data_IF_760829671731
#
_entry.id   IF_760829671731
#
_cell.length_a   1.000
_cell.length_b   1.000
_cell.length_c   1.000
_cell.angle_alpha   90.00
_cell.angle_beta   90.00
_cell.angle_gamma   90.00
#
_symmetry.space_group_name_H-M   'P 1'
#
loop_
_entity.id
_entity.type
_entity.pdbx_description
1 polymer ?
#
# COMPACT_ATOMS: atom_id res chain seq x y z
N UNK A 1 -14.87 18.89 6.19
CA UNK A 1 -14.74 18.71 4.69
C UNK A 1 -13.88 19.82 3.88
N UNK A 2 -14.26 21.25 4.10
CA UNK A 2 -13.80 22.10 3.46
C UNK A 2 -12.10 22.44 3.36
N UNK A 3 -11.66 21.66 4.32
CA UNK A 3 -9.82 21.87 4.50
C UNK A 3 -9.25 21.28 3.49
N UNK A 4 -9.43 20.55 2.56
CA UNK A 4 -9.15 19.42 1.39
C UNK A 4 -9.02 20.19 0.30
N UNK A 5 -8.32 20.87 -0.05
CA UNK A 5 -7.84 22.26 -1.00
C UNK A 5 -6.73 21.77 -1.94
N UNK A 6 -6.73 22.21 -3.42
CA UNK A 6 -5.72 21.98 -4.04
C UNK A 6 -4.94 20.90 -4.37
N UNK A 7 -5.69 19.53 -4.41
CA UNK A 7 -5.14 18.58 -4.72
C UNK A 7 -4.47 18.35 -6.07
N UNK A 8 -3.26 17.57 -6.68
CA UNK A 8 -2.64 17.64 -7.77
C UNK A 8 -3.26 16.78 -8.84
N UNK A 9 -3.69 17.08 -9.97
CA UNK A 9 -4.20 15.99 -11.09
C UNK A 9 -3.35 14.98 -10.77
N UNK A 10 -4.31 13.59 -11.04
CA UNK A 10 -5.60 12.94 -11.55
C UNK A 10 -6.27 13.13 -9.56
N UNK A 11 -5.42 13.55 -8.74
CA UNK A 11 -6.16 13.10 -7.59
C UNK A 11 -6.97 13.92 -7.01
N UNK A 12 -8.45 13.47 -6.39
CA UNK A 12 -9.62 13.95 -5.95
C UNK A 12 -10.02 13.38 -4.20
N UNK A 13 -11.01 14.06 -3.95
CA UNK A 13 -11.42 13.63 -2.75
C UNK A 13 -12.86 12.83 -3.04
N UNK A 14 -11.48 11.65 -3.75
CA UNK A 14 -13.30 10.57 -4.15
C UNK A 14 -14.54 10.31 -3.12
N UNK A 15 -15.65 10.59 -3.64
CA UNK A 15 -16.85 10.27 -3.06
C UNK A 15 -17.45 9.04 -3.63
N UNK A 16 -17.31 8.06 -2.95
CA UNK A 16 -18.23 6.26 -3.51
C UNK A 16 -18.95 6.18 -3.23
N UNK A 17 -19.87 5.54 -3.42
CA UNK A 17 -21.75 5.22 -3.11
C UNK A 17 -21.53 4.04 -1.71
N UNK A 18 -22.19 5.01 -0.91
CA UNK A 18 -21.94 4.08 0.44
C UNK A 18 -23.46 4.00 0.60
N UNK A 19 -23.48 1.85 0.83
CA UNK A 19 -25.29 1.40 0.65
C UNK A 19 -24.86 0.44 2.26
N UNK A 20 -26.05 -0.14 2.49
CA UNK A 20 -26.05 -1.50 3.77
C UNK A 20 -26.23 -2.40 2.52
N UNK A 21 -26.06 -3.74 3.74
CA UNK A 21 -26.48 -4.86 3.05
C UNK A 21 -27.77 -4.68 3.29
N UNK A 22 -28.57 -5.78 2.57
CA UNK A 22 -30.24 -5.99 3.31
C UNK A 22 -30.40 -6.68 4.13
N UNK A 23 -28.65 -7.83 4.30
CA UNK A 23 -29.04 -8.49 5.52
C UNK A 23 -27.40 -7.90 6.69
N UNK A 24 -27.32 -7.52 7.45
CA UNK A 24 -26.68 -6.95 8.37
C UNK A 24 -26.24 -8.19 9.33
N UNK A 25 -24.59 -8.16 9.11
CA UNK A 25 -24.11 -9.46 10.28
C UNK A 25 -24.63 -8.78 11.91
N UNK A 26 -24.76 -9.56 12.35
CA UNK A 26 -24.59 -10.07 13.89
C UNK A 26 -23.62 -9.58 14.80
N UNK A 27 -23.06 -8.48 15.36
CA UNK A 27 -21.69 -8.51 16.59
C UNK A 27 -21.71 -10.15 17.06
N UNK A 28 -20.69 -10.61 16.84
CA UNK A 28 -20.48 -11.87 17.62
C UNK A 28 -18.92 -11.50 18.68
N UNK A 29 -19.75 -11.55 19.97
CA UNK A 29 -18.39 -11.38 20.79
C UNK A 29 -17.68 -12.57 20.93
N UNK A 30 -16.21 -12.53 20.92
CA UNK A 30 -15.09 -13.42 20.89
C UNK A 30 -13.85 -12.65 20.69
N UNK A 31 -13.02 -13.70 20.78
CA UNK A 31 -11.38 -13.19 20.68
C UNK A 31 -11.28 -12.67 18.98
N UNK A 32 -10.68 -12.25 18.48
CA UNK A 32 -10.43 -12.35 17.29
C UNK A 32 -8.85 -13.20 16.49
N UNK A 33 -9.06 -13.54 15.41
CA UNK A 33 -8.40 -14.52 14.75
C UNK A 33 -6.99 -13.83 15.07
N UNK A 34 -5.81 -14.70 15.48
CA UNK A 34 -4.69 -14.69 15.14
C UNK A 34 -4.00 -14.35 13.59
N UNK A 35 -4.72 -14.83 12.94
CA UNK A 35 -4.79 -14.75 11.66
C UNK A 35 -5.02 -13.79 9.86
N UNK A 36 -4.41 -13.76 9.03
CA UNK A 36 -5.28 -12.92 8.24
C UNK A 36 -5.32 -13.81 6.69
N UNK A 37 -6.16 -13.90 6.05
CA UNK A 37 -6.53 -14.80 5.00
C UNK A 37 -6.39 -13.49 3.73
N UNK A 38 -5.37 -14.11 2.63
CA UNK A 38 -5.51 -13.18 1.92
C UNK A 38 -6.14 -13.99 0.12
N UNK A 39 -6.13 -13.69 -0.79
CA UNK A 39 -6.44 -14.29 -2.38
C UNK A 39 -6.58 -13.10 -3.60
N UNK A 40 -5.65 -13.73 -4.48
CA UNK A 40 -6.11 -12.63 -5.51
C UNK A 40 -6.47 -13.34 -6.64
N UNK A 41 -7.01 -12.85 -7.35
CA UNK A 41 -8.20 -13.50 -8.59
C UNK A 41 -6.78 -14.13 -9.79
N UNK A 42 -7.17 -14.90 -10.28
CA UNK A 42 -6.24 -16.02 -11.34
C UNK A 42 -4.62 -16.11 -10.62
N UNK A 43 -4.60 -15.95 -9.39
CA UNK A 43 -3.25 -15.91 -8.39
C UNK A 43 -2.83 -17.88 -8.18
N UNK A 44 -3.71 -18.33 -8.44
CA UNK A 44 -4.17 -20.02 -8.49
C UNK A 44 -4.98 -20.29 -7.43
N UNK A 45 -5.58 -21.63 -7.32
CA UNK A 45 -6.12 -21.99 -6.19
C UNK A 45 -6.19 -21.61 -5.08
N UNK A 46 -4.95 -21.95 -4.17
CA UNK A 46 -4.76 -21.47 -3.14
C UNK A 46 -4.89 -20.03 -2.20
N UNK A 47 -5.15 -19.81 -1.12
CA UNK A 47 -5.43 -18.64 -0.22
C UNK A 47 -4.10 -18.51 0.40
N UNK A 48 -3.62 -17.48 0.59
CA UNK A 48 -2.65 -17.13 1.58
C UNK A 48 -2.57 -16.82 2.99
N UNK A 49 -2.43 -17.55 4.43
CA UNK A 49 -2.57 -17.46 5.63
C UNK A 49 -1.11 -16.68 5.97
N UNK A 50 -1.68 -15.64 6.61
CA UNK A 50 -0.51 -14.63 7.47
C UNK A 50 -0.69 -14.89 8.99
N UNK A 51 0.09 -14.82 9.96
CA UNK A 51 0.11 -14.28 10.88
C UNK A 51 0.47 -12.98 11.40
N UNK A 52 -0.85 -12.58 12.21
CA UNK A 52 -1.50 -11.17 12.19
C UNK A 52 -0.41 -10.52 13.41
N UNK A 53 0.42 -11.23 13.53
CA UNK A 53 1.18 -10.63 14.81
C UNK A 53 2.83 -10.46 14.42
N UNK A 54 3.31 -11.74 13.44
CA UNK A 54 4.29 -11.32 12.20
C UNK A 54 4.95 -10.76 11.47
N UNK A 55 3.66 -10.78 10.77
CA UNK A 55 3.25 -10.32 9.10
C UNK A 55 3.56 -11.46 8.20
N UNK A 56 3.83 -12.75 8.60
CA UNK A 56 4.14 -13.82 8.14
C UNK A 56 3.76 -14.83 8.12
N UNK A 57 3.95 -15.67 6.65
CA UNK A 57 2.94 -17.21 6.54
C UNK A 57 3.50 -18.10 7.77
N UNK A 58 2.84 -18.83 7.89
CA UNK A 58 2.61 -19.90 9.13
C UNK A 58 3.89 -20.47 8.66
N UNK A 59 4.66 -20.99 7.57
CA UNK A 59 6.02 -21.46 7.65
C UNK A 59 6.89 -20.40 7.67
N UNK A 60 6.63 -19.43 8.19
CA UNK A 60 7.75 -18.29 8.42
C UNK A 60 8.39 -17.76 7.15
N UNK A 61 7.83 -17.70 6.15
CA UNK A 61 7.84 -17.38 4.38
C UNK A 61 7.32 -15.84 4.63
N UNK A 62 7.80 -14.80 3.74
CA UNK A 62 7.30 -13.54 3.12
C UNK A 62 6.18 -13.81 2.18
N UNK A 63 5.13 -12.46 3.03
CA UNK A 63 3.92 -12.77 2.49
C UNK A 63 3.89 -12.26 1.09
N UNK A 64 2.94 -12.88 -0.26
CA UNK A 64 2.92 -12.07 -1.28
C UNK A 64 2.57 -10.51 -1.58
N UNK A 65 1.95 -10.46 -0.14
CA UNK A 65 1.16 -8.81 -0.29
C UNK A 65 2.85 -7.85 1.04
N UNK A 66 3.76 -8.26 1.18
CA UNK A 66 4.40 -7.87 1.65
C UNK A 66 5.18 -6.34 0.75
N UNK A 67 5.92 -5.33 1.17
CA UNK A 67 6.08 -4.70 0.13
C UNK A 67 7.49 -5.09 -0.61
N UNK A 68 8.48 -6.42 0.31
CA UNK A 68 9.53 -6.59 -0.76
C UNK A 68 8.50 -7.36 -2.22
N UNK A 69 7.81 -7.88 -2.04
CA UNK A 69 7.19 -8.78 -2.77
C UNK A 69 6.26 -7.82 -3.75
N UNK A 70 5.70 -6.58 -3.80
CA UNK A 70 5.45 -5.57 -4.08
C UNK A 70 7.08 -4.61 -5.00
N UNK A 71 7.83 -4.53 -4.27
CA UNK A 71 9.20 -3.88 -4.89
C UNK A 71 9.50 -4.53 -6.08
N UNK A 72 9.39 -5.78 -5.82
CA UNK A 72 9.66 -6.83 -6.85
C UNK A 72 8.87 -7.35 -7.74
N UNK A 73 7.34 -7.13 -7.59
CA UNK A 73 6.51 -7.15 -9.04
C UNK A 73 7.04 -5.64 -9.77
N UNK A 74 7.01 -4.53 -8.79
CA UNK A 74 7.43 -2.85 -9.58
C UNK A 74 8.69 -3.31 -10.60
N UNK A 75 9.68 -3.79 -10.40
CA UNK A 75 10.61 -4.34 -11.12
C UNK A 75 10.69 -4.83 -12.12
N UNK A 76 9.42 -5.94 -12.06
CA UNK A 76 9.30 -6.84 -13.31
C UNK A 76 8.12 -6.03 -14.39
N UNK A 77 7.26 -5.92 -13.87
CA UNK A 77 6.69 -4.54 -14.72
C UNK A 77 7.76 -3.40 -15.46
N UNK A 78 8.66 -3.14 -14.96
CA UNK A 78 9.54 -2.08 -15.79
C UNK A 78 10.39 -2.94 -16.47
N UNK A 79 10.58 -4.32 -16.42
CA UNK A 79 10.83 -5.08 -17.29
C UNK A 79 10.61 -5.75 -18.58
N UNK A 80 9.27 -5.58 -18.74
CA UNK A 80 8.26 -5.78 -19.16
C UNK A 80 8.38 -4.12 -20.27
N UNK A 81 8.56 -3.26 -19.72
CA UNK A 81 8.51 -2.04 -20.50
C UNK A 81 7.19 -1.61 -20.00
N UNK A 82 6.11 -1.76 -19.44
CA UNK A 82 4.95 -1.19 -19.28
C UNK A 82 5.38 0.32 -18.71
N UNK A 83 4.26 1.04 -19.89
CA UNK A 83 5.02 2.81 -19.98
C UNK A 83 3.97 3.13 -18.85
N UNK A 84 5.28 3.92 -17.65
CA UNK A 84 5.08 4.57 -16.24
C UNK A 84 4.05 5.74 -16.43
N UNK A 85 3.69 6.53 -15.58
CA UNK A 85 3.27 7.57 -14.87
C UNK A 85 4.58 8.87 -14.93
N UNK A 86 5.64 8.36 -14.71
CA UNK A 86 6.80 9.10 -14.09
C UNK A 86 7.42 9.34 -15.31
N UNK A 87 7.75 8.19 -16.34
CA UNK A 87 8.66 8.07 -17.21
C UNK A 87 9.56 7.30 -16.74
N UNK A 88 9.83 6.94 -15.69
CA UNK A 88 10.67 5.75 -14.95
C UNK A 88 10.99 4.37 -16.13
N UNK A 89 12.30 4.21 -16.19
CA UNK A 89 12.23 3.06 -16.63
C UNK A 89 13.08 1.97 -15.54
N UNK A 90 13.75 0.76 -16.37
CA UNK A 90 14.19 -0.49 -15.46
C UNK A 90 15.81 0.67 -15.02
N UNK A 91 16.28 1.20 -16.18
CA UNK A 91 17.78 1.96 -15.93
C UNK A 91 17.81 3.39 -15.00
N UNK A 92 16.67 3.65 -15.09
CA UNK A 92 16.56 4.89 -13.85
C UNK A 92 15.75 4.84 -12.33
N UNK A 93 15.37 3.97 -12.53
CA UNK A 93 14.76 3.38 -11.19
C UNK A 93 15.64 3.30 -10.35
N UNK A 94 15.08 4.02 -8.85
CA UNK A 94 16.52 3.47 -7.32
C UNK A 94 16.43 2.16 -7.04
N UNK A 95 17.27 1.67 -6.86
CA UNK A 95 16.95 0.38 -6.28
C UNK A 95 16.86 0.03 -4.29
N UNK A 96 16.75 1.35 -4.06
CA UNK A 96 16.47 1.69 -2.22
C UNK A 96 14.88 1.91 -2.71
N UNK A 97 13.78 1.21 -2.23
CA UNK A 97 12.64 1.45 -2.03
C UNK A 97 12.02 2.63 -1.80
N UNK A 98 12.88 3.25 -0.46
CA UNK A 98 12.27 4.67 0.03
C UNK A 98 12.37 5.63 -1.24
N UNK A 99 13.57 5.89 -1.68
CA UNK A 99 13.78 6.30 -3.32
C UNK A 99 12.95 6.28 -4.42
N UNK A 100 12.31 4.86 -4.57
CA UNK A 100 11.48 4.68 -5.29
C UNK A 100 9.74 5.03 -5.12
N UNK A 101 9.75 4.81 -4.30
CA UNK A 101 8.64 5.58 -3.72
C UNK A 101 8.49 7.16 -4.07
N UNK A 102 9.97 7.99 -3.58
CA UNK A 102 10.01 9.15 -3.78
C UNK A 102 10.01 10.06 -5.17
N UNK A 103 10.08 9.18 -6.52
CA UNK A 103 10.24 9.78 -7.28
C UNK A 103 8.64 10.22 -8.10
N UNK A 104 7.66 9.59 -7.46
CA UNK A 104 6.26 10.18 -7.57
C UNK A 104 5.85 11.63 -6.83
N UNK A 105 6.40 12.57 -7.58
CA UNK A 105 6.11 14.09 -7.14
C UNK A 105 4.63 13.93 -6.53
N UNK A 106 3.66 13.90 -7.54
CA UNK A 106 2.08 14.10 -7.46
C UNK A 106 1.51 13.75 -6.23
N UNK A 107 2.24 12.23 -6.03
CA UNK A 107 1.64 11.36 -5.04
C UNK A 107 1.95 11.92 -3.85
N UNK A 108 3.20 12.95 -3.91
CA UNK A 108 4.03 12.89 -2.12
C UNK A 108 3.01 14.42 -2.35
N UNK A 109 2.78 15.31 -3.06
CA UNK A 109 2.01 16.57 -2.94
C UNK A 109 0.32 15.86 -2.20
N UNK A 110 0.02 15.00 -3.00
CA UNK A 110 -1.44 14.66 -2.57
C UNK A 110 -1.42 14.43 -1.12
N UNK A 111 -0.65 13.57 -0.89
CA UNK A 111 -0.18 12.92 0.54
C UNK A 111 0.29 13.95 1.54
N UNK A 112 0.69 15.18 0.75
CA UNK A 112 0.90 16.54 1.88
C UNK A 112 -0.03 17.14 2.10
N UNK A 113 -0.89 17.44 1.01
CA UNK A 113 -1.97 18.05 1.50
C UNK A 113 -3.55 17.89 2.45
N UNK A 114 -3.17 16.22 1.87
CA UNK A 114 -3.94 15.22 2.95
C UNK A 114 -3.48 15.09 4.24
N UNK A 115 -2.54 15.54 4.64
CA UNK A 115 -2.20 15.43 6.06
C UNK A 115 -2.67 16.55 6.43
N UNK A 116 -2.16 17.77 5.92
CA UNK A 116 -1.97 19.30 5.93
C UNK A 116 -3.86 19.48 6.80
N UNK A 117 -4.77 19.01 5.45
CA UNK A 117 -6.03 18.85 5.75
C UNK A 117 -6.57 17.98 7.18
N UNK A 118 -6.03 17.71 7.46
CA UNK A 118 -6.48 17.13 8.82
C UNK A 118 -6.18 17.88 10.24
N UNK A 119 -4.78 18.22 9.66
CA UNK A 119 -4.03 19.79 10.96
C UNK A 119 -5.09 20.60 10.63
N UNK A 120 -5.31 20.80 9.93
CA UNK A 120 -6.56 22.09 9.77
C UNK A 120 -7.85 21.81 10.21
N UNK A 121 -8.28 20.98 9.91
CA UNK A 121 -9.73 20.24 10.40
C UNK A 121 -9.63 20.22 11.91
N UNK A 122 -8.54 20.23 12.69
CA UNK A 122 -8.38 19.56 14.40
C UNK A 122 -8.90 18.16 14.16
N UNK A 123 -8.05 17.82 13.34
CA UNK A 123 -8.14 16.41 13.56
C UNK A 123 -7.11 15.51 13.90
N UNK A 124 -6.10 16.18 14.46
CA UNK A 124 -4.74 15.82 14.89
C UNK A 124 -3.72 15.30 13.96
N UNK A 125 -2.49 14.90 14.26
CA UNK A 125 -1.26 14.90 13.25
C UNK A 125 -1.34 13.36 13.03
N UNK A 126 -0.92 13.44 11.40
CA UNK A 126 -0.81 12.21 10.80
C UNK A 126 0.52 11.06 11.53
N UNK A 127 -0.03 9.82 11.87
CA UNK A 127 1.25 9.10 12.42
C UNK A 127 1.80 8.83 11.24
N UNK A 128 3.76 8.79 11.02
CA UNK A 128 4.25 7.81 10.21
C UNK A 128 5.05 6.89 10.84
N UNK A 129 5.16 5.69 10.01
CA UNK A 129 6.50 4.78 10.59
C UNK A 129 7.95 5.16 10.19
N UNK A 130 8.62 4.78 11.06
CA UNK A 130 10.50 5.36 10.64
C UNK A 130 10.72 4.93 9.05
N UNK A 131 11.48 5.98 8.60
CA UNK A 131 11.64 6.20 7.33
C UNK A 131 12.91 4.08 7.18
N UNK A 132 13.81 3.95 8.14
CA UNK A 132 14.09 2.63 7.84
C UNK A 132 13.54 1.73 7.31
N UNK A 133 11.91 1.43 7.82
CA UNK A 133 11.32 0.33 7.04
C UNK A 133 10.86 0.45 6.33
N UNK A 134 11.20 1.71 5.19
CA UNK A 134 11.32 1.54 3.91
C UNK A 134 13.05 1.87 3.34
N UNK A 135 13.63 1.57 3.99
CA UNK A 135 15.35 1.89 3.71
C UNK A 135 15.90 0.74 3.40
N UNK A 136 15.35 -0.18 2.14
CA UNK A 136 15.85 -1.66 2.02
C UNK A 136 15.69 -1.71 0.05
N UNK A 137 17.12 -2.56 -0.31
CA UNK A 137 17.09 -2.84 -1.11
C UNK A 137 16.11 -3.59 -2.45
N UNK A 138 16.02 -3.69 -3.36
CA UNK A 138 15.85 -4.53 -4.12
C UNK A 138 16.50 -5.43 -4.27
N UNK A 139 16.06 -6.49 -4.09
CA UNK A 139 16.58 -8.11 -4.04
C UNK A 139 15.45 -8.93 -5.16
N UNK A 140 16.21 -9.76 -5.70
CA UNK A 140 15.59 -10.93 -6.42
C UNK A 140 16.16 -12.31 -6.08
N UNK A 141 16.41 -12.22 -4.45
CA UNK A 141 16.61 -13.46 -4.02
C UNK A 141 15.07 -13.93 -3.50
N UNK A 142 14.36 -14.97 -4.04
CA UNK A 142 13.31 -15.44 -3.44
C UNK A 142 13.91 -15.97 -2.20
N UNK A 143 13.26 -15.52 -1.25
CA UNK A 143 13.18 -15.55 0.35
C UNK A 143 12.30 -17.27 0.66
#
# INVERSE_FOLDING_TARGET
ENTLIGLPPPFRLNKILMNTTSSPEARQTGKAPNHSINWIKDDGPTVEVINAVTGKCNTGSVSRLSKQMFFMKFYELLRKKIPTKTGITLETAPDVYLDAKDQVQSYKDAKTYMIAAFKKAGLGVWMKKPEEQDQFIYSTAAC
#
